data_IF_894480151763
#
_entry.id   IF_894480151763
#
_cell.length_a   1.000
_cell.length_b   1.000
_cell.length_c   1.000
_cell.angle_alpha   90.00
_cell.angle_beta   90.00
_cell.angle_gamma   90.00
#
_symmetry.space_group_name_H-M   'P 1'
#
loop_
_entity.id
_entity.type
_entity.pdbx_description
1 polymer ?
#
# COMPACT_ATOMS: atom_id res chain seq x y z
N UNK A 1 -25.99 1.00 9.71
CA UNK A 1 -24.83 0.69 10.49
C UNK A 1 -23.35 0.98 10.92
N UNK A 2 -23.18 1.04 9.37
CA UNK A 2 -21.60 1.23 9.20
C UNK A 2 -21.06 2.86 9.09
N UNK A 3 -21.66 3.33 9.56
CA UNK A 3 -21.35 4.55 9.56
C UNK A 3 -20.90 5.88 10.60
N UNK A 4 -21.27 5.25 11.52
CA UNK A 4 -21.30 5.29 12.93
C UNK A 4 -19.81 5.18 13.65
N UNK A 5 -19.79 3.92 12.87
CA UNK A 5 -18.33 3.08 13.05
C UNK A 5 -16.99 3.95 12.39
N UNK A 6 -17.46 4.60 11.41
CA UNK A 6 -16.80 5.65 10.56
C UNK A 6 -16.14 6.73 11.13
N UNK A 7 -17.38 7.27 12.31
CA UNK A 7 -17.56 8.49 12.67
C UNK A 7 -16.50 8.29 14.22
N UNK A 8 -16.46 7.15 14.60
CA UNK A 8 -15.53 7.06 15.54
C UNK A 8 -14.13 7.08 15.01
N UNK A 9 -13.78 6.45 14.30
CA UNK A 9 -12.56 6.16 13.57
C UNK A 9 -11.92 7.70 13.28
N UNK A 10 -12.86 8.47 12.37
CA UNK A 10 -12.17 9.85 12.32
C UNK A 10 -12.07 10.48 13.70
N UNK A 11 -12.75 10.49 14.64
CA UNK A 11 -12.36 11.14 15.70
C UNK A 11 -11.78 10.88 16.76
N UNK A 12 -10.73 9.92 16.41
CA UNK A 12 -9.96 9.44 17.42
C UNK A 12 -8.19 9.38 16.38
N UNK A 13 -8.19 9.35 15.04
CA UNK A 13 -7.28 8.90 13.90
C UNK A 13 -7.96 9.97 13.03
N UNK A 14 -7.93 10.97 12.34
CA UNK A 14 -8.57 12.00 11.43
C UNK A 14 -7.58 12.89 11.66
N UNK A 15 -6.77 13.54 10.56
CA UNK A 15 -6.41 14.90 10.67
C UNK A 15 -7.33 16.10 9.94
N UNK A 16 -8.12 16.46 10.94
CA UNK A 16 -9.42 17.75 10.67
C UNK A 16 -8.65 18.86 10.04
N UNK A 17 -7.16 18.87 10.38
CA UNK A 17 -6.48 20.01 10.31
C UNK A 17 -6.76 20.59 8.70
N UNK A 18 -6.53 19.84 7.71
CA UNK A 18 -6.77 20.12 6.79
C UNK A 18 -8.19 19.92 5.75
N UNK A 19 -8.39 21.40 5.72
CA UNK A 19 -10.08 21.68 5.25
C UNK A 19 -10.43 20.76 3.55
N UNK A 20 -9.56 20.62 2.59
CA UNK A 20 -10.09 19.26 1.85
C UNK A 20 -10.57 18.55 2.42
N UNK A 21 -9.74 17.87 3.56
CA UNK A 21 -9.88 16.30 3.93
C UNK A 21 -11.25 16.46 4.81
N UNK A 22 -11.50 17.35 5.51
CA UNK A 22 -12.78 18.25 6.22
C UNK A 22 -13.83 18.31 5.10
N UNK A 23 -13.86 18.71 4.33
CA UNK A 23 -15.23 19.01 3.64
C UNK A 23 -15.93 17.47 2.86
N UNK A 24 -14.21 17.01 2.53
CA UNK A 24 -14.89 15.60 1.62
C UNK A 24 -15.45 14.31 2.49
N UNK A 25 -14.93 14.86 3.77
CA UNK A 25 -15.75 13.97 5.10
C UNK A 25 -17.27 14.26 5.45
N UNK A 26 -17.49 15.35 5.19
CA UNK A 26 -18.68 16.25 5.08
C UNK A 26 -19.66 15.63 4.59
N UNK A 27 -18.97 15.59 3.06
CA UNK A 27 -20.24 15.01 2.12
C UNK A 27 -20.02 13.35 1.94
N UNK A 28 -19.04 12.92 2.49
CA UNK A 28 -19.38 11.10 2.66
C UNK A 28 -20.61 10.96 3.84
N UNK A 29 -20.49 11.82 4.87
CA UNK A 29 -21.65 11.55 5.65
C UNK A 29 -22.59 12.18 5.39
N UNK A 30 -22.71 13.24 4.34
CA UNK A 30 -24.72 13.41 3.73
C UNK A 30 -25.01 12.41 2.72
N UNK A 31 -25.92 12.23 3.77
CA UNK A 31 -26.53 10.97 3.07
C UNK A 31 -27.95 11.14 1.67
N UNK A 32 -27.88 12.83 1.61
CA UNK A 32 -28.66 13.42 0.19
C UNK A 32 -27.60 13.54 -1.17
N UNK A 33 -26.09 13.46 -1.32
CA UNK A 33 -25.28 13.31 -1.69
C UNK A 33 -25.46 12.27 -2.86
N UNK A 34 -25.72 12.26 -3.89
CA UNK A 34 -25.41 11.30 -5.28
C UNK A 34 -23.77 10.76 -4.52
N UNK A 35 -22.77 11.76 -4.59
CA UNK A 35 -21.75 11.09 -4.14
C UNK A 35 -21.60 10.26 -3.22
N UNK A 36 -22.09 10.27 -1.98
CA UNK A 36 -21.92 9.46 -0.97
C UNK A 36 -22.42 8.43 -1.27
N UNK A 37 -23.01 7.75 -1.92
CA UNK A 37 -24.05 6.52 -2.53
C UNK A 37 -22.76 5.81 -3.64
N UNK A 38 -22.01 6.80 -4.24
CA UNK A 38 -20.76 6.03 -5.51
C UNK A 38 -19.82 5.53 -4.76
N UNK A 39 -19.73 4.35 -5.14
CA UNK A 39 -18.47 3.48 -4.65
C UNK A 39 -17.31 3.50 -5.64
N UNK A 40 -16.01 2.99 -5.38
CA UNK A 40 -15.10 2.76 -6.63
C UNK A 40 -14.64 2.09 -6.10
N UNK A 41 -14.36 1.04 -6.91
CA UNK A 41 -13.43 -0.22 -7.11
C UNK A 41 -12.01 0.51 -6.66
N UNK A 42 -11.19 0.13 -5.51
CA UNK A 42 -9.41 0.53 -5.17
C UNK A 42 -8.72 -0.85 -5.08
N UNK A 43 -7.98 -1.18 -5.60
CA UNK A 43 -6.92 -2.45 -5.55
C UNK A 43 -5.90 -1.66 -4.54
N UNK A 44 -5.34 -3.03 -3.77
CA UNK A 44 -4.27 -2.59 -2.71
C UNK A 44 -3.90 -3.97 -3.23
N UNK A 45 -2.36 -3.74 -3.44
CA UNK A 45 -0.89 -4.70 -3.80
C UNK A 45 0.48 -4.65 -2.64
N UNK A 46 0.54 -5.22 -2.11
CA UNK A 46 1.89 -5.35 -1.10
C UNK A 46 2.45 -6.44 -1.96
N UNK A 47 3.38 -6.44 -2.16
CA UNK A 47 4.67 -7.04 -3.05
C UNK A 47 6.22 -6.86 -2.75
N UNK A 48 6.13 -8.11 -2.21
CA UNK A 48 7.51 -8.42 -1.20
C UNK A 48 8.83 -8.70 -2.79
N UNK A 49 9.74 -8.37 -2.96
CA UNK A 49 11.10 -8.72 -3.89
C UNK A 49 11.93 -8.84 -3.04
N UNK A 50 13.05 -9.72 -4.02
CA UNK A 50 14.50 -9.85 -3.34
C UNK A 50 14.84 -8.82 -4.28
N UNK A 51 15.93 -7.72 -3.74
CA UNK A 51 16.57 -6.59 -4.43
C UNK A 51 18.09 -6.51 -4.12
N UNK A 52 18.84 -6.37 -4.53
CA UNK A 52 19.95 -6.21 -4.48
C UNK A 52 20.97 -5.29 -3.49
N UNK A 53 19.99 -4.38 -3.55
CA UNK A 53 20.44 -2.99 -2.65
C UNK A 53 19.84 -3.12 -0.84
N UNK A 54 19.38 -4.19 -0.86
CA UNK A 54 18.57 -4.16 0.23
C UNK A 54 19.39 -5.19 1.08
N UNK A 55 19.81 -5.44 2.45
CA UNK A 55 20.86 -5.76 2.98
C UNK A 55 20.71 -7.40 3.10
N UNK A 56 21.28 -8.52 2.56
CA UNK A 56 20.94 -9.62 3.92
C UNK A 56 21.21 -9.68 4.77
N UNK A 57 21.11 -11.05 5.42
CA UNK A 57 21.47 -11.42 7.08
C UNK A 57 22.96 -11.15 7.14
N UNK A 58 23.04 -10.13 8.62
CA UNK A 58 25.15 -10.09 8.76
C UNK A 58 25.34 -9.01 7.79
N UNK A 59 24.87 -8.25 6.61
CA UNK A 59 25.63 -6.77 6.41
C UNK A 59 24.95 -5.49 6.89
N UNK A 60 26.09 -4.91 7.11
CA UNK A 60 25.41 -3.67 7.33
C UNK A 60 25.84 -2.59 6.38
N UNK A 61 24.89 -2.69 5.61
CA UNK A 61 24.94 -1.32 4.96
C UNK A 61 24.63 0.24 5.16
N UNK A 62 24.77 0.99 4.15
CA UNK A 62 24.98 2.00 4.76
C UNK A 62 23.32 2.80 4.65
N UNK A 63 22.37 3.43 5.47
CA UNK A 63 20.99 3.26 5.11
C UNK A 63 21.04 4.58 3.86
N UNK A 64 21.55 5.60 3.39
CA UNK A 64 21.41 6.36 2.49
C UNK A 64 21.65 5.82 1.51
N UNK A 65 22.78 4.68 1.28
CA UNK A 65 23.01 3.61 0.11
C UNK A 65 21.88 2.78 -0.71
N UNK A 66 20.89 2.36 0.66
CA UNK A 66 20.02 1.58 0.84
C UNK A 66 18.76 2.60 -0.02
N UNK A 67 18.83 3.74 0.86
CA UNK A 67 17.67 4.94 -0.21
C UNK A 67 17.68 4.96 -1.38
N UNK A 68 18.58 5.41 -1.63
CA UNK A 68 18.95 6.02 -2.63
C UNK A 68 18.62 4.59 -3.59
N UNK A 69 19.66 3.76 -3.59
CA UNK A 69 19.30 2.24 -4.49
C UNK A 69 17.77 1.81 -4.67
N UNK A 70 16.50 2.20 -3.56
CA UNK A 70 15.25 1.92 -3.42
C UNK A 70 14.98 3.53 -4.32
N UNK A 71 14.88 4.60 -4.32
CA UNK A 71 14.38 5.56 -4.84
C UNK A 71 14.94 5.03 -6.68
N UNK A 72 16.25 5.14 -6.82
CA UNK A 72 16.15 4.26 -8.52
C UNK A 72 15.49 3.16 -8.74
N UNK A 73 15.17 2.39 -7.90
CA UNK A 73 14.66 0.95 -8.96
C UNK A 73 12.88 1.35 -8.22
N UNK A 74 12.72 2.22 -7.92
CA UNK A 74 11.22 2.63 -7.39
C UNK A 74 10.74 2.81 -9.03
N UNK A 75 11.43 4.05 -9.48
CA UNK A 75 11.45 4.90 -10.99
C UNK A 75 11.29 3.53 -11.58
N UNK A 76 12.15 2.88 -11.78
CA UNK A 76 12.25 1.75 -13.01
C UNK A 76 11.13 0.85 -12.88
N UNK A 77 10.61 0.91 -11.49
CA UNK A 77 9.54 -0.36 -11.45
C UNK A 77 7.94 0.38 -11.82
N UNK A 78 7.86 1.59 -11.07
CA UNK A 78 6.37 2.35 -11.40
C UNK A 78 6.36 2.67 -12.71
N UNK A 79 7.33 2.54 -13.88
CA UNK A 79 7.36 2.59 -15.19
C UNK A 79 6.72 1.28 -15.63
N UNK A 80 7.40 0.04 -15.72
CA UNK A 80 6.81 -1.37 -15.91
C UNK A 80 5.71 -1.41 -15.46
N UNK A 81 5.34 -1.54 -13.82
CA UNK A 81 3.65 -1.70 -13.62
C UNK A 81 2.99 -0.54 -14.19
N UNK A 82 3.31 0.70 -14.54
CA UNK A 82 2.16 1.09 -15.36
C UNK A 82 2.48 0.74 -16.76
N UNK A 83 3.47 0.39 -17.76
CA UNK A 83 3.22 -0.07 -18.72
C UNK A 83 2.16 -1.47 -18.56
N UNK A 84 2.55 -1.82 -17.72
CA UNK A 84 1.62 -3.48 -17.33
C UNK A 84 -0.02 -3.10 -17.21
N UNK A 85 0.01 -2.14 -16.09
CA UNK A 85 -1.79 -1.85 -15.94
C UNK A 85 -2.31 -1.43 -17.16
N UNK A 86 -1.73 -0.58 -18.33
CA UNK A 86 -2.00 -0.19 -19.54
C UNK A 86 -2.79 -1.33 -20.42
N UNK A 87 -1.70 -2.41 -20.14
CA UNK A 87 -1.48 -3.72 -21.21
C UNK A 87 -2.68 -4.68 -20.58
N UNK A 88 -2.68 -4.33 -19.09
CA UNK A 88 -4.38 -5.36 -18.57
C UNK A 88 -5.31 -4.85 -18.72
N UNK A 89 -5.72 -3.29 -18.72
CA UNK A 89 -6.72 -2.13 -18.73
C UNK A 89 -7.07 -2.13 -17.38
N UNK A 90 -6.47 -2.14 -16.64
CA UNK A 90 -6.37 -2.10 -15.08
C UNK A 90 -6.39 -0.37 -14.49
N UNK A 91 -6.64 0.45 -15.25
CA UNK A 91 -6.64 2.11 -15.62
C UNK A 91 -8.21 2.42 -15.18
N UNK A 92 -9.27 1.95 -14.98
CA UNK A 92 -10.23 2.30 -14.61
C UNK A 92 -10.47 2.66 -13.33
N UNK A 93 -9.79 1.84 -12.40
CA UNK A 93 -9.50 2.03 -10.85
C UNK A 93 -8.52 2.44 -10.06
N UNK A 94 -8.59 2.56 -8.88
CA UNK A 94 -7.05 3.64 -8.40
C UNK A 94 -6.52 1.98 -7.34
N UNK A 95 -5.40 1.69 -7.91
CA UNK A 95 -4.35 0.84 -7.49
C UNK A 95 -3.35 1.42 -6.26
N UNK A 96 -3.25 1.07 -5.16
CA UNK A 96 -1.96 0.90 -4.33
C UNK A 96 -1.31 -0.11 -4.13
N UNK A 97 0.00 -0.08 -5.30
CA UNK A 97 1.12 -0.88 -4.88
C UNK A 97 2.38 -0.05 -3.76
N UNK A 98 2.34 -1.28 -2.74
CA UNK A 98 3.65 -1.40 -1.80
C UNK A 98 4.49 -1.64 -2.31
N UNK A 99 5.43 -1.73 -2.66
CA UNK A 99 6.62 -2.29 -3.25
C UNK A 99 7.88 -2.37 -2.05
N UNK A 100 8.34 -3.30 -1.45
CA UNK A 100 8.41 -4.08 -0.34
C UNK A 100 10.32 -4.42 -0.82
N UNK A 101 11.18 -3.90 -0.69
CA UNK A 101 12.27 -4.62 -0.73
C UNK A 101 12.56 -5.87 0.43
N UNK A 102 13.11 -7.19 0.12
CA UNK A 102 12.76 -7.69 1.03
C UNK A 102 14.71 -8.65 1.36
N UNK A 103 15.55 -8.91 2.04
CA UNK A 103 16.55 -9.75 2.49
C UNK A 103 15.95 -11.31 1.13
N UNK A 104 15.43 -11.94 1.52
CA UNK A 104 14.71 -13.26 0.88
C UNK A 104 13.05 -13.28 0.77
N UNK A 105 12.77 -12.96 -0.50
CA UNK A 105 11.11 -13.34 -0.70
C UNK A 105 10.53 -14.77 -0.41
N UNK A 106 11.37 -16.04 -0.42
CA UNK A 106 11.01 -16.95 -0.28
C UNK A 106 11.87 -17.26 1.21
N UNK A 107 12.54 -17.05 1.67
CA UNK A 107 13.01 -16.95 3.13
C UNK A 107 11.63 -16.20 4.22
N UNK A 108 11.33 -15.23 3.72
CA UNK A 108 10.20 -13.77 4.24
C UNK A 108 8.62 -14.95 4.32
N UNK A 109 8.02 -16.08 3.25
CA UNK A 109 7.05 -16.86 2.89
C UNK A 109 7.35 -17.82 4.10
N UNK A 110 8.35 -18.11 4.14
CA UNK A 110 8.47 -19.35 4.85
C UNK A 110 7.97 -19.31 6.34
N UNK A 111 9.49 -17.96 7.12
CA UNK A 111 8.44 -17.47 8.29
C UNK A 111 7.25 -16.66 8.47
N UNK A 112 6.46 -16.53 7.94
CA UNK A 112 5.71 -16.20 7.23
C UNK A 112 4.24 -17.04 7.90
N UNK A 113 4.60 -18.07 6.39
CA UNK A 113 3.92 -19.67 6.81
C UNK A 113 3.96 -20.33 8.37
N UNK A 114 5.54 -20.52 9.03
CA UNK A 114 5.65 -20.78 10.21
C UNK A 114 4.72 -19.71 11.43
N UNK A 115 5.31 -18.74 11.39
CA UNK A 115 4.24 -17.90 12.27
C UNK A 115 2.94 -17.91 12.23
N UNK A 116 1.77 -18.38 10.85
CA UNK A 116 0.77 -18.76 11.00
C UNK A 116 0.50 -20.29 11.36
N UNK A 117 1.54 -20.71 11.99
CA UNK A 117 1.18 -22.37 12.02
C UNK A 117 1.03 -23.20 11.19
N UNK A 118 0.81 -22.64 9.66
CA UNK A 118 0.44 -23.72 8.40
C UNK A 118 1.87 -24.63 7.97
N UNK A 119 3.30 -24.24 8.25
CA UNK A 119 4.43 -25.05 8.17
C UNK A 119 5.08 -25.23 9.13
N UNK A 120 4.68 -26.36 9.34
CA UNK A 120 5.23 -27.48 10.78
C UNK A 120 6.79 -27.61 10.71
N UNK A 121 7.99 -27.41 11.50
CA UNK A 121 9.20 -27.51 11.79
C UNK A 121 10.07 -28.17 10.43
#
# INVERSE_FOLDING_TARGET
ADRERDLILLSDKADLSNSELTDALKRYFDRSSVLSNRVQYCGVALVGFEAPFYPADNVKAIADDIVDGARKALADWSDKIGERLLAEKLCDMEIQLFCIPLPSADGFRSAFLKAMGIATA
#
